data_IF_735902176150
#
_entry.id   IF_735902176150
#
_cell.length_a   1.000
_cell.length_b   1.000
_cell.length_c   1.000
_cell.angle_alpha   90.00
_cell.angle_beta   90.00
_cell.angle_gamma   90.00
#
_symmetry.space_group_name_H-M   'P 1'
#
loop_
_entity.id
_entity.type
_entity.pdbx_description
1 polymer ?
#
# COMPACT_ATOMS: atom_id res chain seq x y z
N UNK A 1 -41.57 -36.89 2.11
CA UNK A 1 -41.76 -36.96 3.35
C UNK A 1 -40.73 -35.04 3.27
N UNK A 2 -41.67 -33.96 3.74
CA UNK A 2 -41.43 -33.15 3.97
C UNK A 2 -41.30 -32.21 4.90
N UNK A 3 -40.47 -32.27 5.64
CA UNK A 3 -39.95 -31.32 7.04
C UNK A 3 -39.65 -29.73 6.58
N UNK A 4 -41.15 -29.47 7.57
CA UNK A 4 -41.24 -27.74 7.48
C UNK A 4 -40.74 -27.72 8.87
N UNK A 5 -39.64 -26.86 8.92
CA UNK A 5 -38.85 -26.45 9.93
C UNK A 5 -40.19 -25.37 10.83
N UNK A 6 -40.90 -25.79 11.92
CA UNK A 6 -41.70 -24.55 12.54
C UNK A 6 -40.90 -22.98 12.65
N UNK A 7 -41.60 -22.16 11.92
CA UNK A 7 -41.07 -20.88 12.64
C UNK A 7 -42.00 -20.65 14.08
N UNK A 8 -40.56 -20.54 15.18
CA UNK A 8 -40.89 -20.23 16.33
C UNK A 8 -41.61 -18.98 16.50
N UNK A 9 -42.46 -18.92 16.74
CA UNK A 9 -43.74 -17.29 16.69
C UNK A 9 -42.83 -16.69 18.14
N UNK A 10 -42.38 -15.88 18.42
CA UNK A 10 -41.74 -14.96 19.05
C UNK A 10 -42.32 -14.51 20.24
N UNK A 11 -43.03 -14.79 20.77
CA UNK A 11 -43.82 -13.87 21.70
C UNK A 11 -42.67 -13.02 23.06
N UNK A 12 -42.53 -11.71 23.02
CA UNK A 12 -42.26 -10.95 23.77
C UNK A 12 -42.49 -10.83 25.18
N UNK A 13 -42.90 -12.08 26.08
CA UNK A 13 -43.37 -11.81 27.27
C UNK A 13 -41.79 -12.02 28.36
N UNK A 14 -41.64 -11.12 28.89
CA UNK A 14 -40.87 -11.18 30.13
C UNK A 14 -41.44 -11.61 30.93
N UNK A 15 -41.26 -13.11 31.41
CA UNK A 15 -41.62 -13.53 32.47
C UNK A 15 -40.32 -13.38 33.15
N UNK A 16 -40.62 -13.53 34.31
CA UNK A 16 -38.99 -13.51 35.41
C UNK A 16 -38.48 -14.48 35.87
N UNK A 17 -37.60 -14.22 36.72
CA UNK A 17 -36.91 -15.04 37.20
C UNK A 17 -35.59 -15.46 36.20
N UNK A 18 -34.38 -14.81 36.02
CA UNK A 18 -33.10 -15.06 36.55
C UNK A 18 -32.40 -13.51 36.76
N UNK A 19 -31.45 -13.95 37.55
CA UNK A 19 -30.90 -12.83 38.20
C UNK A 19 -30.02 -11.75 37.04
N UNK A 20 -30.93 -11.16 36.49
CA UNK A 20 -30.04 -10.02 35.53
C UNK A 20 -29.17 -9.22 36.18
N UNK A 21 -27.68 -9.84 35.80
CA UNK A 21 -26.81 -9.00 35.99
C UNK A 21 -26.65 -8.21 34.86
N UNK A 22 -26.92 -7.09 34.59
CA UNK A 22 -27.36 -6.13 33.82
C UNK A 22 -25.95 -6.42 32.87
N UNK A 23 -25.65 -7.05 32.01
CA UNK A 23 -24.29 -6.86 31.57
C UNK A 23 -24.29 -5.53 30.85
N UNK A 24 -23.98 -4.47 31.43
CA UNK A 24 -23.32 -2.83 31.29
C UNK A 24 -22.56 -3.05 30.29
N UNK A 25 -21.13 -4.27 29.61
CA UNK A 25 -20.81 -3.77 28.77
C UNK A 25 -21.57 -4.05 26.88
N UNK A 26 -22.07 -5.40 27.39
CA UNK A 26 -23.13 -5.59 26.46
C UNK A 26 -24.32 -4.17 25.83
N UNK A 27 -24.34 -3.68 26.71
CA UNK A 27 -25.42 -2.51 26.99
C UNK A 27 -24.90 -1.37 26.14
N UNK A 28 -23.07 -1.21 26.28
CA UNK A 28 -22.28 -0.12 25.90
C UNK A 28 -21.88 -0.46 25.15
N UNK A 29 -21.54 -1.78 24.41
CA UNK A 29 -21.55 -2.45 22.65
C UNK A 29 -22.63 -2.00 22.13
N UNK A 30 -24.36 -2.39 22.49
CA UNK A 30 -25.28 -2.17 21.39
C UNK A 30 -25.82 -0.58 21.38
N UNK A 31 -25.13 0.65 22.29
CA UNK A 31 -25.03 1.66 21.46
C UNK A 31 -24.51 1.84 20.72
N UNK A 32 -23.39 1.10 19.81
CA UNK A 32 -22.62 0.82 18.43
C UNK A 32 -23.47 1.13 16.87
N UNK A 33 -23.19 0.60 16.45
CA UNK A 33 -23.79 0.22 14.97
C UNK A 33 -24.06 -0.83 14.13
N UNK A 34 -25.29 -0.96 14.44
CA UNK A 34 -25.88 -2.32 13.59
C UNK A 34 -25.13 -3.00 12.22
N UNK A 35 -24.41 -1.74 11.27
CA UNK A 35 -24.43 -1.93 10.12
C UNK A 35 -22.51 -2.26 10.02
N UNK A 36 -21.46 -1.69 11.42
CA UNK A 36 -20.43 -1.89 11.86
C UNK A 36 -20.17 -3.49 12.67
N UNK A 37 -21.31 -4.19 12.74
CA UNK A 37 -21.56 -5.04 12.91
C UNK A 37 -20.58 -6.44 12.86
N UNK A 38 -19.85 -6.97 13.46
CA UNK A 38 -18.64 -8.21 13.02
C UNK A 38 -19.13 -9.37 13.42
N UNK A 39 -19.77 -10.15 13.27
CA UNK A 39 -19.87 -11.48 14.01
C UNK A 39 -19.27 -12.82 14.25
N UNK A 40 -18.02 -12.14 13.34
CA UNK A 40 -17.09 -13.14 13.52
C UNK A 40 -15.65 -12.88 15.25
N UNK A 41 -15.87 -11.39 15.07
CA UNK A 41 -14.67 -10.75 16.00
C UNK A 41 -15.60 -10.18 17.24
N UNK A 42 -16.83 -10.12 17.28
CA UNK A 42 -17.85 -9.79 18.53
C UNK A 42 -17.73 -10.18 19.17
N UNK A 43 -17.82 -9.84 20.63
CA UNK A 43 -17.83 -10.57 21.71
C UNK A 43 -19.33 -11.32 22.63
N UNK A 44 -20.32 -10.52 21.76
CA UNK A 44 -21.55 -10.18 21.97
C UNK A 44 -22.46 -10.96 20.63
N UNK A 45 -23.51 -12.07 21.09
CA UNK A 45 -24.21 -12.37 19.72
C UNK A 45 -25.39 -11.38 19.57
N UNK A 46 -25.54 -10.95 18.56
CA UNK A 46 -26.76 -10.12 17.87
C UNK A 46 -27.65 -10.89 17.24
N UNK A 47 -29.00 -10.85 17.10
CA UNK A 47 -29.89 -11.00 16.46
C UNK A 47 -30.27 -10.26 15.33
N UNK A 48 -31.16 -9.15 16.15
CA UNK A 48 -31.42 -8.34 14.99
C UNK A 48 -30.83 -6.76 15.16
N UNK A 49 -31.26 -5.41 14.06
CA UNK A 49 -30.90 -4.53 14.36
C UNK A 49 -31.67 -3.61 15.37
N UNK A 50 -32.84 -4.57 15.57
CA UNK A 50 -33.95 -4.11 16.59
C UNK A 50 -33.32 -3.77 18.26
N UNK A 51 -32.02 -4.91 18.27
CA UNK A 51 -31.31 -4.72 19.52
C UNK A 51 -30.44 -3.77 19.88
N UNK A 52 -30.10 -3.34 19.13
CA UNK A 52 -29.35 -1.58 19.23
C UNK A 52 -29.73 -0.59 20.03
N UNK A 53 -29.01 -0.06 20.77
CA UNK A 53 -29.97 1.14 20.96
C UNK A 53 -29.47 2.55 20.44
N UNK A 54 -30.85 3.15 20.50
CA UNK A 54 -30.37 4.74 19.74
C UNK A 54 -30.62 6.02 21.17
N UNK A 55 -30.60 7.09 20.87
CA UNK A 55 -30.62 8.02 21.50
C UNK A 55 -31.69 8.91 21.45
N UNK A 56 -32.67 8.42 22.22
CA UNK A 56 -34.12 9.17 22.29
C UNK A 56 -34.61 10.15 23.17
N UNK A 57 -34.45 11.38 23.09
CA UNK A 57 -34.66 12.25 24.40
C UNK A 57 -33.42 12.14 25.54
N UNK A 58 -33.13 12.15 26.49
CA UNK A 58 -31.97 11.84 27.40
C UNK A 58 -31.55 10.51 27.69
N UNK A 59 -32.41 9.57 27.17
CA UNK A 59 -31.99 7.81 27.65
C UNK A 59 -31.37 7.10 26.26
N UNK A 60 -30.91 5.99 26.58
CA UNK A 60 -30.87 4.91 25.50
C UNK A 60 -31.90 3.95 25.23
N UNK A 61 -32.54 3.48 24.37
CA UNK A 61 -33.21 2.65 24.18
C UNK A 61 -33.22 1.84 22.64
N UNK A 62 -33.89 0.76 22.85
CA UNK A 62 -33.74 -0.26 22.02
C UNK A 62 -34.28 0.12 20.86
N UNK A 63 -33.50 0.37 19.78
CA UNK A 63 -34.47 0.66 18.19
C UNK A 63 -36.05 0.26 18.54
N UNK A 64 -36.26 -1.68 18.45
CA UNK A 64 -37.02 -2.11 18.43
C UNK A 64 -38.27 -1.41 19.42
N UNK A 65 -37.59 -1.29 20.54
CA UNK A 65 -39.04 -0.92 21.36
C UNK A 65 -39.24 0.65 21.33
N UNK A 66 -38.79 1.37 20.74
CA UNK A 66 -39.15 2.87 20.31
C UNK A 66 -39.97 2.38 18.69
N UNK A 67 -39.82 1.95 17.59
CA UNK A 67 -40.34 1.58 16.64
C UNK A 67 -42.01 0.33 16.70
N UNK A 68 -41.84 -0.36 17.57
CA UNK A 68 -43.19 -1.12 18.22
C UNK A 68 -43.87 -0.53 19.25
N UNK A 69 -43.44 0.25 19.82
CA UNK A 69 -43.99 1.08 21.07
C UNK A 69 -45.87 1.99 20.43
N UNK A 70 -47.26 1.02 20.63
CA UNK A 70 -48.01 1.41 20.41
C UNK A 70 -48.62 3.26 21.24
N UNK A 71 -47.52 3.53 22.20
CA UNK A 71 -48.48 4.86 22.46
C UNK A 71 -47.43 5.90 21.89
N UNK A 72 -46.71 5.30 20.53
CA UNK A 72 -46.15 6.55 19.62
C UNK A 72 -46.83 6.69 18.46
N UNK A 73 -47.44 7.94 17.87
CA UNK A 73 -47.94 8.04 16.89
C UNK A 73 -46.70 7.12 15.36
N UNK A 74 -47.45 6.64 14.46
CA UNK A 74 -46.93 6.57 13.26
C UNK A 74 -45.99 7.40 12.70
N UNK A 75 -46.34 8.76 12.42
CA UNK A 75 -45.54 9.68 11.97
C UNK A 75 -44.45 9.86 13.22
N UNK A 76 -44.34 9.73 14.75
CA UNK A 76 -43.28 9.79 15.94
C UNK A 76 -42.55 8.69 15.24
N UNK A 77 -42.75 7.36 15.17
CA UNK A 77 -41.92 6.49 14.67
C UNK A 77 -41.20 5.90 12.86
N UNK A 78 -42.06 6.74 12.44
CA UNK A 78 -41.19 6.94 11.05
C UNK A 78 -40.28 8.18 11.41
N UNK A 79 -39.97 9.26 11.85
CA UNK A 79 -39.12 9.97 12.36
C UNK A 79 -38.12 9.51 13.09
N UNK A 80 -38.55 8.68 14.32
CA UNK A 80 -37.42 8.28 14.95
C UNK A 80 -36.17 7.59 14.42
N UNK A 81 -37.24 6.11 13.11
CA UNK A 81 -36.45 5.58 12.41
C UNK A 81 -35.64 6.36 11.47
N UNK A 82 -35.85 7.58 10.92
CA UNK A 82 -35.08 7.88 9.74
C UNK A 82 -34.54 8.54 11.04
N UNK A 83 -34.22 9.25 11.79
CA UNK A 83 -33.15 9.96 12.28
C UNK A 83 -32.20 9.00 13.13
N UNK A 84 -32.49 7.99 13.20
CA UNK A 84 -31.22 6.20 13.41
C UNK A 84 -30.59 5.93 12.25
N UNK A 85 -31.54 5.71 11.11
CA UNK A 85 -30.66 5.28 9.86
C UNK A 85 -29.48 6.55 9.61
N UNK A 86 -30.31 8.09 9.88
CA UNK A 86 -29.05 8.90 9.59
C UNK A 86 -27.58 8.71 9.69
N UNK A 87 -27.79 9.05 11.46
CA UNK A 87 -27.06 8.75 12.33
C UNK A 87 -25.88 7.65 12.16
N UNK A 88 -26.46 6.37 12.27
CA UNK A 88 -25.93 5.01 11.54
C UNK A 88 -25.32 5.61 9.77
N UNK A 89 -25.55 5.74 9.39
CA UNK A 89 -25.36 6.68 7.75
C UNK A 89 -23.71 7.30 7.89
N UNK A 90 -24.04 8.26 8.91
CA UNK A 90 -22.88 9.07 9.03
C UNK A 90 -22.21 8.82 9.86
N UNK A 91 -22.09 7.82 10.80
CA UNK A 91 -21.07 7.07 11.98
C UNK A 91 -20.61 5.86 10.89
N UNK A 92 -20.80 5.36 9.84
CA UNK A 92 -20.32 4.24 8.29
C UNK A 92 -19.46 5.12 7.88
N UNK A 93 -20.21 5.94 7.28
CA UNK A 93 -19.20 6.78 6.58
C UNK A 93 -17.51 7.89 6.95
N UNK A 94 -17.76 8.18 8.55
CA UNK A 94 -16.69 8.20 9.35
C UNK A 94 -15.59 7.30 9.40
N UNK A 95 -16.35 6.15 9.69
CA UNK A 95 -15.60 4.62 9.89
C UNK A 95 -14.90 4.41 8.84
N UNK A 96 -15.61 4.58 7.69
CA UNK A 96 -15.02 3.94 6.35
C UNK A 96 -13.75 4.47 6.05
N UNK A 97 -14.19 6.25 6.14
CA UNK A 97 -13.22 7.09 5.95
C UNK A 97 -11.71 7.25 7.00
N UNK A 98 -12.52 7.42 7.97
CA UNK A 98 -11.08 6.96 8.95
C UNK A 98 -10.04 5.51 8.48
N UNK A 99 -10.60 4.55 8.22
CA UNK A 99 -9.85 2.81 7.69
C UNK A 99 -9.29 3.45 6.06
N UNK A 100 -9.90 4.67 5.71
CA UNK A 100 -9.31 4.71 4.54
C UNK A 100 -7.69 5.68 4.40
N UNK A 101 -8.19 6.32 4.98
CA UNK A 101 -7.23 7.56 5.57
C UNK A 101 -6.12 6.79 6.75
N UNK A 102 -6.28 5.80 6.93
CA UNK A 102 -5.27 5.12 7.79
C UNK A 102 -4.50 4.03 6.95
N UNK A 103 -5.46 3.59 6.12
CA UNK A 103 -4.91 2.74 5.14
C UNK A 103 -3.73 3.32 3.82
N UNK A 104 -4.41 4.89 3.14
CA UNK A 104 -3.62 5.21 2.83
C UNK A 104 -2.14 5.87 3.31
N UNK A 105 -2.67 6.48 4.55
CA UNK A 105 -1.62 6.91 4.86
C UNK A 105 -0.49 5.97 5.11
N UNK A 106 -0.76 4.79 5.40
CA UNK A 106 0.30 3.47 5.64
C UNK A 106 0.95 3.13 4.54
N UNK A 107 0.25 3.58 2.68
CA UNK A 107 0.49 3.55 1.75
C UNK A 107 1.34 4.61 1.21
N UNK A 108 1.27 5.68 1.36
CA UNK A 108 1.72 6.80 0.90
C UNK A 108 3.13 7.01 2.05
N UNK A 109 3.29 6.58 3.04
CA UNK A 109 4.32 6.44 3.90
C UNK A 109 5.26 5.46 3.80
N UNK A 110 4.25 4.58 2.98
CA UNK A 110 5.68 3.37 2.13
C UNK A 110 5.87 3.89 0.91
N UNK A 111 5.29 4.64 0.22
CA UNK A 111 5.45 5.11 -1.45
C UNK A 111 6.07 6.67 -1.53
N UNK A 112 5.90 7.18 -0.13
CA UNK A 112 7.12 8.40 -0.04
C UNK A 112 8.84 7.70 0.11
N UNK A 113 8.90 7.08 -0.30
CA UNK A 113 10.11 7.17 -0.14
C UNK A 113 10.47 7.17 -2.36
N UNK A 114 10.95 8.57 -2.27
CA UNK A 114 11.31 8.97 -3.34
C UNK A 114 12.51 8.91 -3.99
N UNK A 115 12.51 7.52 -4.64
CA UNK A 115 14.35 7.06 -5.01
C UNK A 115 13.80 6.90 -6.46
N UNK A 116 14.22 8.28 -7.15
CA UNK A 116 14.65 8.31 -8.61
C UNK A 116 15.54 6.87 -8.82
N UNK A 117 14.93 6.17 -10.11
CA UNK A 117 15.70 5.72 -10.80
C UNK A 117 17.27 6.04 -11.60
N UNK A 118 18.20 5.09 -11.99
CA UNK A 118 19.15 5.51 -12.58
C UNK A 118 18.75 6.27 -13.95
N UNK A 119 18.98 7.72 -14.18
CA UNK A 119 19.20 8.61 -14.70
C UNK A 119 19.62 7.75 -16.01
N UNK A 120 18.93 8.06 -17.82
CA UNK A 120 19.49 7.49 -18.59
C UNK A 120 20.91 7.87 -18.82
N UNK A 121 21.06 9.65 -18.19
CA UNK A 121 21.84 10.38 -18.46
C UNK A 121 23.10 10.12 -17.83
N UNK A 122 23.49 9.63 -16.73
CA UNK A 122 24.13 8.71 -16.17
C UNK A 122 24.34 7.34 -16.42
N UNK A 123 23.32 6.80 -16.58
CA UNK A 123 23.79 5.06 -17.60
C UNK A 123 24.58 5.37 -18.55
N UNK A 124 24.37 6.34 -19.91
CA UNK A 124 25.19 7.24 -20.75
C UNK A 124 26.55 7.39 -20.34
N UNK A 125 26.47 8.65 -19.57
CA UNK A 125 27.93 8.38 -18.87
C UNK A 125 28.62 7.65 -18.52
N UNK A 126 28.24 6.09 -17.71
CA UNK A 126 29.13 5.18 -16.96
C UNK A 126 29.94 4.14 -18.64
N UNK A 127 28.93 4.81 -19.83
CA UNK A 127 28.98 3.84 -21.14
C UNK A 127 30.05 4.66 -22.10
N UNK A 128 29.79 5.95 -22.00
CA UNK A 128 31.54 6.57 -22.32
C UNK A 128 32.26 6.14 -21.82
N UNK A 129 32.51 6.62 -20.11
CA UNK A 129 33.77 6.02 -19.72
C UNK A 129 33.83 4.77 -20.00
N UNK A 130 33.56 3.28 -20.23
CA UNK A 130 33.42 2.09 -20.49
C UNK A 130 34.87 2.34 -21.83
N UNK A 131 33.62 3.02 -22.58
CA UNK A 131 34.21 3.15 -24.48
C UNK A 131 35.57 3.46 -23.87
N UNK A 132 35.89 5.09 -23.51
CA UNK A 132 37.09 5.45 -23.29
C UNK A 132 38.20 4.50 -22.37
N UNK A 133 37.95 3.89 -21.60
CA UNK A 133 39.01 3.19 -20.87
C UNK A 133 39.40 1.89 -21.53
N UNK A 134 38.65 1.61 -22.17
CA UNK A 134 38.79 -0.01 -23.14
C UNK A 134 39.39 0.50 -24.65
N UNK A 135 39.21 2.09 -24.41
CA UNK A 135 39.88 2.39 -25.71
C UNK A 135 41.31 2.78 -25.84
N UNK A 136 41.68 3.02 -24.35
CA UNK A 136 42.97 3.14 -23.89
C UNK A 136 43.77 2.15 -23.72
N UNK A 137 43.34 1.26 -22.70
CA UNK A 137 43.78 -0.74 -22.94
C UNK A 137 43.79 -0.91 -23.93
N UNK A 138 42.91 -0.59 -25.00
CA UNK A 138 43.19 -1.59 -26.76
C UNK A 138 44.05 -0.87 -27.32
N UNK A 139 44.40 0.39 -26.92
CA UNK A 139 46.07 0.94 -27.27
C UNK A 139 47.19 0.50 -26.69
N UNK A 140 47.24 0.23 -25.22
CA UNK A 140 47.93 -0.11 -24.63
C UNK A 140 48.76 -1.99 -25.13
N UNK A 141 47.39 -2.69 -25.38
CA UNK A 141 47.73 -3.86 -26.51
C UNK A 141 48.40 -4.37 -27.57
N UNK A 142 48.32 -3.00 -28.50
CA UNK A 142 48.60 -2.71 -29.90
C UNK A 142 47.31 -3.30 -30.44
N UNK A 143 46.04 -3.38 -29.71
CA UNK A 143 44.94 -3.85 -30.61
C UNK A 143 44.38 -3.02 -31.62
N UNK A 144 44.76 -1.57 -31.44
CA UNK A 144 43.97 -0.64 -32.56
C UNK A 144 45.40 -0.53 -33.69
N UNK A 145 46.69 -0.75 -33.25
CA UNK A 145 47.99 -0.52 -34.42
C UNK A 145 47.28 -1.72 -35.50
N UNK A 146 47.21 -2.96 -34.57
CA UNK A 146 47.08 -4.29 -35.72
C UNK A 146 45.75 -3.94 -36.55
N UNK A 147 44.83 -2.99 -35.90
CA UNK A 147 43.86 -3.24 -36.95
C UNK A 147 43.20 -1.89 -37.98
N UNK A 148 44.12 -0.94 -37.78
CA UNK A 148 44.12 0.71 -38.23
C UNK A 148 45.68 0.86 -38.50
N UNK A 149 46.66 0.63 -38.10
CA UNK A 149 47.84 0.83 -38.83
C UNK A 149 47.87 1.98 -38.39
N UNK A 150 49.47 2.67 -38.86
CA UNK A 150 49.45 4.07 -39.19
C UNK A 150 51.03 4.79 -37.99
N UNK A 151 51.51 5.75 -38.20
CA UNK A 151 52.58 6.09 -37.16
C UNK A 151 52.23 6.73 -36.00
N UNK A 152 50.95 6.97 -35.81
CA UNK A 152 49.97 8.02 -34.71
C UNK A 152 50.24 6.81 -33.87
N UNK A 153 49.19 5.78 -34.71
CA UNK A 153 48.53 4.61 -33.21
C UNK A 153 50.06 3.77 -32.65
N UNK A 154 50.94 3.82 -34.19
CA UNK A 154 52.22 3.23 -32.79
C UNK A 154 52.65 4.08 -32.11
N UNK A 155 53.35 5.54 -31.93
CA UNK A 155 53.25 6.25 -31.29
C UNK A 155 52.29 6.29 -29.75
N UNK A 156 51.14 5.86 -30.03
CA UNK A 156 50.75 6.14 -28.70
C UNK A 156 50.44 4.62 -27.91
N UNK A 157 50.44 3.69 -28.86
CA UNK A 157 50.84 2.25 -28.05
C UNK A 157 52.24 2.34 -27.28
N UNK A 158 53.27 2.46 -27.78
CA UNK A 158 54.95 2.65 -27.26
C UNK A 158 54.48 3.80 -26.00
N UNK A 159 53.91 4.86 -26.17
CA UNK A 159 53.66 6.06 -24.80
C UNK A 159 53.16 5.73 -23.98
N UNK A 160 52.04 4.63 -24.24
CA UNK A 160 50.86 4.17 -23.15
C UNK A 160 51.82 2.87 -22.43
N UNK A 161 52.37 2.24 -23.46
CA UNK A 161 53.19 1.17 -23.00
C UNK A 161 54.00 1.29 -21.84
N UNK A 162 55.35 2.33 -22.08
CA UNK A 162 56.02 3.11 -21.34
C UNK A 162 55.58 3.83 -19.73
N UNK A 163 54.53 4.46 -20.17
CA UNK A 163 53.81 4.59 -19.04
C UNK A 163 52.99 3.82 -17.88
N UNK A 164 52.59 2.87 -18.02
CA UNK A 164 52.09 2.22 -17.60
C UNK A 164 52.93 0.76 -16.84
N UNK A 165 54.01 0.63 -17.54
CA UNK A 165 55.24 0.04 -17.18
C UNK A 165 56.32 0.96 -16.14
N UNK A 166 56.30 2.09 -16.84
CA UNK A 166 57.02 2.96 -15.11
C UNK A 166 55.92 3.48 -14.30
N UNK A 167 54.56 3.46 -14.70
CA UNK A 167 53.79 3.56 -13.45
C UNK A 167 52.75 2.75 -13.22
N UNK A 168 53.31 1.45 -12.75
CA UNK A 168 51.73 -0.17 -12.87
C UNK A 168 50.84 0.33 -12.00
N UNK A 169 50.81 0.92 -10.95
CA UNK A 169 49.68 1.91 -10.15
C UNK A 169 48.85 2.15 -10.88
N UNK A 170 48.82 3.16 -12.05
CA UNK A 170 47.95 3.70 -12.82
C UNK A 170 47.15 2.56 -13.79
N UNK A 171 48.25 1.25 -14.26
CA UNK A 171 47.30 0.31 -14.75
C UNK A 171 46.19 -0.70 -13.63
N UNK A 172 46.79 -0.98 -12.45
CA UNK A 172 45.96 -1.12 -11.55
C UNK A 172 44.86 -0.51 -11.27
N UNK A 173 44.70 0.74 -11.26
CA UNK A 173 43.69 2.32 -10.97
C UNK A 173 42.80 1.74 -12.09
N UNK A 174 43.29 1.42 -13.47
CA UNK A 174 42.52 1.44 -14.90
C UNK A 174 42.13 0.25 -15.04
N UNK A 175 42.45 -0.95 -14.21
CA UNK A 175 41.67 -2.26 -14.67
C UNK A 175 41.25 -1.94 -13.77
N UNK A 176 40.49 -1.88 -12.42
CA UNK A 176 39.67 -1.74 -11.18
C UNK A 176 38.91 -1.23 -11.44
N UNK A 177 39.06 -0.30 -12.39
CA UNK A 177 37.88 0.75 -12.76
C UNK A 177 37.13 0.43 -14.17
N UNK A 178 37.80 -0.33 -15.02
CA UNK A 178 36.80 -1.07 -15.52
C UNK A 178 36.11 -2.04 -15.18
N UNK A 179 35.76 -2.70 -14.62
CA UNK A 179 35.35 -3.76 -13.90
C UNK A 179 34.79 -2.93 -12.61
N UNK A 180 35.09 -2.02 -12.00
CA UNK A 180 33.76 -1.34 -11.08
C UNK A 180 32.46 -0.60 -12.26
N UNK A 181 33.23 -0.17 -13.58
CA UNK A 181 32.17 0.75 -14.62
C UNK A 181 31.02 -0.89 -14.87
N UNK A 182 31.93 -1.99 -15.20
CA UNK A 182 30.87 -2.73 -15.35
C UNK A 182 29.97 -3.28 -14.53
N UNK A 183 30.49 -3.76 -13.31
CA UNK A 183 29.35 -4.09 -12.04
C UNK A 183 28.89 -2.96 -11.86
N UNK A 184 28.98 -1.37 -11.90
CA UNK A 184 27.65 0.03 -11.92
C UNK A 184 27.07 -0.31 -12.85
N UNK A 185 27.16 -0.93 -14.04
CA UNK A 185 26.14 -0.99 -15.40
C UNK A 185 25.28 -2.55 -15.16
N UNK A 186 25.85 -3.04 -14.54
CA UNK A 186 24.97 -4.42 -14.43
C UNK A 186 23.77 -3.87 -12.96
N UNK A 187 24.57 -3.29 -11.62
CA UNK A 187 23.82 -2.75 -11.02
C UNK A 187 22.79 -1.29 -11.44
N UNK A 188 23.01 -0.70 -11.96
CA UNK A 188 21.63 -0.09 -12.49
C UNK A 188 20.83 -0.32 -13.54
N UNK A 189 21.08 -1.75 -14.02
CA UNK A 189 19.85 -2.48 -14.58
C UNK A 189 19.13 -3.03 -13.74
N UNK A 190 19.78 -4.04 -12.31
CA UNK A 190 18.76 -4.46 -11.24
C UNK A 190 18.61 -3.44 -10.16
N UNK A 191 18.94 -2.36 -10.38
CA UNK A 191 18.41 -1.12 -9.11
C UNK A 191 17.39 -0.60 -9.89
N UNK A 192 17.36 -0.40 -11.22
CA UNK A 192 15.72 0.04 -12.18
C UNK A 192 15.15 -0.56 -12.03
N UNK A 193 14.82 -2.15 -12.10
CA UNK A 193 14.18 -3.32 -12.15
C UNK A 193 13.43 -3.48 -10.64
N UNK A 194 14.48 -3.35 -9.25
CA UNK A 194 13.82 -3.58 -7.95
C UNK A 194 12.78 -2.20 -8.22
N UNK A 195 13.25 -1.11 -8.29
CA UNK A 195 12.34 0.41 -8.09
C UNK A 195 11.34 0.47 -8.76
N UNK A 196 11.34 -0.13 -10.57
CA UNK A 196 9.81 -0.28 -11.36
C UNK A 196 8.78 -1.41 -10.01
N UNK A 197 9.25 -2.50 -9.87
CA UNK A 197 8.63 -3.49 -9.27
C UNK A 197 7.80 -3.00 -7.84
N UNK A 198 8.76 -2.67 -7.12
CA UNK A 198 8.02 -1.15 -5.84
C UNK A 198 7.27 -0.51 -6.43
N UNK A 199 7.37 0.38 -7.30
CA UNK A 199 6.56 1.12 -7.96
C UNK A 199 4.95 0.61 -8.47
N UNK A 200 4.84 -0.74 -9.29
CA UNK A 200 4.28 -1.64 -9.71
C UNK A 200 2.96 -2.11 -8.05
N UNK A 201 3.99 -2.60 -7.17
CA UNK A 201 3.20 -3.19 -6.57
C UNK A 201 2.56 -2.03 -5.19
N UNK A 202 3.28 -0.63 -5.23
CA UNK A 202 2.71 0.05 -4.75
C UNK A 202 0.84 0.84 -5.28
N UNK A 203 1.44 0.77 -6.59
CA UNK A 203 0.18 1.61 -7.05
C UNK A 203 -0.99 0.17 -7.57
N UNK A 204 -0.81 -0.90 -7.70
CA UNK A 204 -1.76 -1.61 -7.72
C UNK A 204 -2.12 -2.19 -6.04
N UNK A 205 -1.18 -2.11 -5.14
CA UNK A 205 -2.00 -1.62 -4.02
C UNK A 205 -3.22 -0.63 -3.44
N UNK A 206 -2.60 0.67 -4.01
CA UNK A 206 -3.71 1.81 -4.18
C UNK A 206 -5.22 1.30 -4.74
N UNK A 207 -4.86 0.49 -6.04
CA UNK A 207 -5.74 0.31 -6.74
C UNK A 207 -6.86 -0.44 -6.40
N UNK A 208 -5.98 -1.60 -5.56
CA UNK A 208 -6.99 -2.54 -5.12
C UNK A 208 -7.85 -2.07 -3.39
N UNK A 209 -7.24 -0.97 -3.07
CA UNK A 209 -7.51 -0.44 -2.19
C UNK A 209 -8.92 0.47 -2.74
N UNK A 210 -8.33 1.28 -3.31
CA UNK A 210 -9.84 1.93 -4.28
C UNK A 210 -11.17 0.98 -4.69
N UNK A 211 -10.87 0.04 -5.39
CA UNK A 211 -11.69 -0.79 -5.84
C UNK A 211 -12.68 -1.44 -4.96
N UNK A 212 -11.50 -2.02 -3.50
CA UNK A 212 -12.69 -2.72 -2.47
C UNK A 212 -13.20 -1.50 -1.83
N UNK A 213 -12.69 -0.41 -1.19
CA UNK A 213 -13.51 0.62 -0.90
C UNK A 213 -14.74 1.04 -1.93
N UNK A 214 -15.07 1.15 -3.02
CA UNK A 214 -15.83 1.09 -3.80
C UNK A 214 -16.78 0.02 -3.48
N UNK A 215 -16.58 -0.82 -3.51
CA UNK A 215 -17.28 -2.48 -3.33
C UNK A 215 -18.16 -2.18 -1.90
N UNK A 216 -17.61 -1.93 -0.94
CA UNK A 216 -17.76 -1.90 -0.09
C UNK A 216 -18.68 -0.98 0.39
N UNK A 217 -18.83 0.33 -0.19
CA UNK A 217 -19.88 1.32 -0.48
C UNK A 217 -21.25 0.85 -0.82
N UNK A 218 -20.75 0.00 -2.02
CA UNK A 218 -21.89 -0.19 -2.95
C UNK A 218 -22.78 -1.30 -2.25
N UNK A 219 -22.16 -2.24 -1.32
CA UNK A 219 -22.91 -3.18 -0.52
C UNK A 219 -23.33 -3.06 0.48
N UNK A 220 -22.69 -1.92 1.26
CA UNK A 220 -23.34 -0.52 2.11
C UNK A 220 -24.30 -0.07 2.19
N UNK A 221 -24.49 0.65 0.80
CA UNK A 221 -25.35 1.46 0.50
C UNK A 221 -26.77 0.40 0.10
N UNK A 222 -25.97 -0.28 -0.46
CA UNK A 222 -27.69 -1.58 -0.72
C UNK A 222 -28.17 -2.04 0.23
N UNK A 223 -27.46 -2.42 1.32
CA UNK A 223 -27.60 -2.93 2.86
C UNK A 223 -28.75 -2.20 3.70
N UNK A 224 -28.29 -0.32 3.73
CA UNK A 224 -28.88 0.13 4.51
C UNK A 224 -30.22 0.87 3.97
N UNK A 225 -30.01 1.20 2.24
CA UNK A 225 -31.10 1.02 1.59
C UNK A 225 -32.61 -0.17 1.63
N UNK A 226 -32.20 -1.11 1.89
CA UNK A 226 -33.51 -2.23 2.04
C UNK A 226 -33.57 -2.40 3.66
N UNK A 227 -32.79 -1.93 4.07
CA UNK A 227 -32.92 -1.67 5.69
C UNK A 227 -34.11 -0.55 6.25
N UNK A 228 -33.52 0.56 5.51
CA UNK A 228 -34.65 1.92 5.77
C UNK A 228 -35.61 1.71 5.34
N UNK A 229 -35.98 0.80 3.97
CA UNK A 229 -37.28 0.98 3.29
C UNK A 229 -37.77 0.05 3.99
N UNK A 230 -37.43 -1.30 4.34
CA UNK A 230 -38.17 -2.16 5.41
C UNK A 230 -38.83 -1.44 6.63
N UNK A 231 -38.05 -0.45 7.53
CA UNK A 231 -38.80 0.13 8.28
C UNK A 231 -39.85 0.87 8.44
N UNK A 232 -39.55 2.11 6.78
CA UNK A 232 -40.24 2.90 6.36
C UNK A 232 -41.12 2.85 6.21
N UNK A 233 -41.29 1.60 5.68
CA UNK A 233 -42.76 0.80 4.90
C UNK A 233 -43.77 -0.19 6.25
N UNK A 234 -42.95 -0.69 7.22
CA UNK A 234 -43.63 -1.43 8.20
C UNK A 234 -44.21 -0.68 9.50
N UNK A 235 -43.75 0.60 9.85
CA UNK A 235 -43.88 1.18 10.86
C UNK A 235 -44.95 2.14 10.72
N UNK A 236 -45.57 2.05 9.45
CA UNK A 236 -46.67 3.22 9.01
C UNK A 236 -47.92 1.82 8.70
N UNK A 237 -47.62 0.90 9.30
CA UNK A 237 -48.79 -0.02 9.36
C UNK A 237 -49.90 -0.10 10.26
N UNK A 238 -50.53 -0.40 10.35
CA UNK A 238 -51.57 -0.63 11.69
C UNK A 238 -51.60 -1.42 12.54
N UNK A 239 -51.04 -2.64 11.96
CA UNK A 239 -50.69 -3.81 13.00
C UNK A 239 -49.09 -4.08 13.35
N UNK A 240 -48.64 -3.61 14.47
CA UNK A 240 -47.43 -3.80 14.91
C UNK A 240 -46.62 -5.04 15.25
N UNK A 241 -47.06 -5.99 14.38
CA UNK A 241 -46.21 -7.71 14.31
C UNK A 241 -45.90 -8.11 13.03
N UNK A 242 -44.92 -7.32 12.62
CA UNK A 242 -43.73 -7.66 11.84
C UNK A 242 -42.60 -7.80 11.81
N UNK A 243 -41.56 -9.03 11.39
CA UNK A 243 -40.54 -9.62 12.13
C UNK A 243 -39.85 -8.53 12.03
N UNK A 244 -38.63 -8.87 13.27
CA UNK A 244 -37.39 -7.78 13.07
C UNK A 244 -36.37 -8.00 11.83
N UNK A 245 -36.18 -6.77 11.49
CA UNK A 245 -35.08 -7.01 10.47
C UNK A 245 -33.15 -7.58 11.27
N UNK A 246 -33.41 -9.12 10.47
CA UNK A 246 -32.06 -9.81 11.24
C UNK A 246 -30.55 -9.06 10.72
N UNK A 247 -29.93 -9.31 11.86
CA UNK A 247 -28.58 -8.56 11.85
C UNK A 247 -27.55 -8.67 10.52
N UNK A 248 -27.89 -10.48 10.49
CA UNK A 248 -26.97 -10.92 9.10
C UNK A 248 -27.68 -10.01 7.89
N UNK A 249 -28.30 -9.84 7.84
CA UNK A 249 -29.02 -9.09 6.39
C UNK A 249 -28.32 -7.27 6.53
N UNK A 250 -27.33 -6.93 7.50
CA UNK A 250 -27.05 -5.74 7.71
C UNK A 250 -25.81 -5.58 8.31
N UNK A 251 -25.10 -6.75 8.89
CA UNK A 251 -23.94 -6.49 8.94
C UNK A 251 -22.89 -6.25 8.40
N UNK A 252 -21.54 -5.82 8.44
CA UNK A 252 -20.40 -6.55 7.97
C UNK A 252 -19.39 -7.76 7.53
N UNK A 253 -20.84 -8.29 6.71
CA UNK A 253 -20.53 -10.03 7.12
C UNK A 253 -18.90 -9.96 5.66
N UNK A 254 -17.93 -10.63 6.38
CA UNK A 254 -16.67 -11.29 5.56
C UNK A 254 -15.64 -10.86 4.66
N UNK A 255 -16.45 -9.56 3.91
CA UNK A 255 -15.38 -8.96 2.86
C UNK A 255 -14.40 -7.56 3.10
N UNK A 256 -15.12 -6.67 4.07
CA UNK A 256 -14.92 -5.41 4.29
C UNK A 256 -13.36 -5.02 4.86
N UNK A 257 -13.51 -6.09 6.49
CA UNK A 257 -12.26 -5.09 7.16
C UNK A 257 -11.02 -6.14 7.06
N UNK A 258 -11.47 -7.34 7.29
CA UNK A 258 -9.92 -8.37 7.10
C UNK A 258 -9.17 -7.73 5.84
N UNK A 259 -10.04 -8.20 4.96
CA UNK A 259 -9.48 -8.02 3.67
C UNK A 259 -8.47 -6.73 3.76
N UNK A 260 -9.05 -5.31 3.97
CA UNK A 260 -8.41 -4.07 3.62
C UNK A 260 -7.60 -4.22 5.02
N UNK A 261 -7.53 -5.03 6.04
CA UNK A 261 -6.07 -5.39 7.04
C UNK A 261 -5.58 -5.92 6.52
N UNK A 262 -5.15 -6.79 5.60
CA UNK A 262 -4.61 -8.07 5.17
C UNK A 262 -3.78 -7.00 3.82
N UNK A 263 -4.57 -6.39 2.97
CA UNK A 263 -4.03 -6.10 2.18
C UNK A 263 -3.19 -4.83 2.69
N UNK A 264 -3.61 -4.04 3.44
CA UNK A 264 -2.64 -3.27 4.28
C UNK A 264 -1.17 -3.79 4.85
N UNK A 265 -1.48 -4.63 5.27
CA UNK A 265 -0.20 -5.60 6.43
C UNK A 265 0.74 -5.94 5.06
N UNK A 266 0.18 -6.34 4.03
CA UNK A 266 0.90 -7.18 3.21
C UNK A 266 1.42 -6.00 2.20
N UNK A 267 0.99 -4.82 2.23
CA UNK A 267 2.10 -3.92 1.77
C UNK A 267 2.97 -3.12 2.88
N UNK A 268 2.45 -2.89 4.02
CA UNK A 268 3.32 -2.73 5.30
C UNK A 268 4.62 -3.57 5.23
N UNK A 269 4.66 -4.65 4.98
CA UNK A 269 5.42 -5.93 5.23
C UNK A 269 6.51 -5.63 4.03
N UNK A 270 6.07 -5.15 2.43
CA UNK A 270 6.67 -5.39 0.98
C UNK A 270 7.37 -3.99 1.57
N UNK A 271 6.77 -3.25 1.96
CA UNK A 271 7.40 -1.58 1.96
C UNK A 271 8.63 -1.43 3.36
N UNK A 272 8.22 -2.21 4.12
CA UNK A 272 9.15 -2.46 5.24
C UNK A 272 10.56 -2.97 4.68
N UNK A 273 10.23 -4.02 3.85
CA UNK A 273 11.25 -4.77 3.67
C UNK A 273 12.20 -3.87 2.53
N UNK A 274 11.61 -3.32 1.31
CA UNK A 274 12.31 -2.17 0.66
C UNK A 274 12.68 -1.07 1.77
N UNK A 275 12.43 -0.73 2.57
CA UNK A 275 12.85 0.10 3.24
C UNK A 275 13.91 0.09 3.89
N UNK A 276 14.16 -1.29 4.58
CA UNK A 276 15.52 -1.82 4.64
C UNK A 276 16.50 -2.14 3.72
N UNK A 277 16.35 -1.96 2.58
CA UNK A 277 17.08 -2.52 1.24
C UNK A 277 17.40 -0.94 0.69
N UNK A 278 16.62 -0.22 0.58
CA UNK A 278 16.50 1.38 0.32
C UNK A 278 18.55 1.86 0.52
N UNK A 279 18.70 2.16 1.97
CA UNK A 279 19.89 2.16 2.46
C UNK A 279 20.65 1.44 1.85
N UNK A 280 20.73 0.34 1.59
CA UNK A 280 21.95 0.02 0.82
C UNK A 280 21.96 -0.05 -0.13
N UNK A 281 21.08 0.10 -1.10
CA UNK A 281 20.38 0.54 -2.12
C UNK A 281 21.87 2.22 -3.32
N UNK A 282 20.90 2.62 -2.39
CA UNK A 282 21.52 4.19 -2.28
C UNK A 282 22.94 4.18 -1.82
N UNK A 283 23.41 3.52 -0.63
CA UNK A 283 24.97 3.70 -0.34
C UNK A 283 25.79 3.13 -2.09
N UNK A 284 25.35 1.75 -2.38
CA UNK A 284 26.36 1.23 -3.37
C UNK A 284 25.72 1.27 -4.61
N UNK A 285 25.11 2.27 -4.58
CA UNK A 285 24.52 3.28 -6.18
C UNK A 285 25.42 4.45 -6.36
N UNK A 286 25.71 5.23 -4.94
CA UNK A 286 26.72 6.43 -4.77
C UNK A 286 28.20 5.81 -4.98
N UNK A 287 28.43 4.96 -4.17
CA UNK A 287 29.70 4.40 -4.53
C UNK A 287 30.50 3.97 -5.80
N UNK A 288 29.67 3.12 -6.18
CA UNK A 288 30.16 2.74 -7.64
C UNK A 288 29.88 3.94 -8.59
N UNK A 289 29.54 5.02 -8.82
CA UNK A 289 29.20 5.75 -9.45
C UNK A 289 30.49 6.89 -9.23
N UNK A 290 30.93 7.47 -7.96
CA UNK A 290 32.11 8.18 -7.30
C UNK A 290 33.17 7.26 -7.97
N UNK A 291 33.57 5.59 -7.33
CA UNK A 291 34.58 4.56 -8.30
C UNK A 291 34.64 5.02 -9.44
N UNK A 292 33.90 5.36 -10.14
CA UNK A 292 34.10 4.86 -11.45
C UNK A 292 34.46 6.10 -12.09
N UNK A 293 33.50 6.98 -11.58
CA UNK A 293 34.00 8.57 -11.93
C UNK A 293 35.39 9.18 -11.72
N UNK A 294 36.11 8.76 -10.27
CA UNK A 294 37.57 9.07 -10.15
C UNK A 294 38.24 8.04 -10.67
N UNK A 295 38.15 6.50 -10.52
CA UNK A 295 38.75 5.84 -11.52
C UNK A 295 39.51 6.76 -12.95
N UNK A 296 38.17 6.83 -13.50
CA UNK A 296 38.54 7.32 -14.73
C UNK A 296 38.95 8.27 -14.94
N UNK A 297 38.95 9.50 -14.45
CA UNK A 297 39.22 10.84 -14.15
C UNK A 297 40.67 11.05 -13.74
N UNK A 298 41.32 9.63 -12.79
CA UNK A 298 42.72 9.66 -12.96
C UNK A 298 43.23 9.01 -14.06
N UNK A 299 42.76 8.13 -14.44
CA UNK A 299 43.53 7.33 -15.70
C UNK A 299 44.05 8.58 -16.79
N UNK A 300 42.83 9.32 -17.14
CA UNK A 300 42.62 10.27 -18.16
C UNK A 300 43.40 11.13 -18.17
N UNK A 301 43.49 12.05 -17.05
CA UNK A 301 44.24 13.38 -17.05
C UNK A 301 45.69 12.51 -16.63
N UNK A 302 46.61 11.46 -16.10
CA UNK A 302 47.65 10.74 -16.12
C UNK A 302 47.92 10.99 -17.62
N UNK A 303 47.15 10.35 -18.38
CA UNK A 303 47.55 9.79 -19.96
C UNK A 303 47.55 11.36 -20.60
N UNK A 304 46.73 12.61 -20.81
CA UNK A 304 46.52 13.29 -20.87
C UNK A 304 48.20 13.95 -20.26
N UNK A 305 48.35 14.24 -19.41
CA UNK A 305 49.86 14.86 -18.83
C UNK A 305 51.09 14.30 -19.23
N UNK A 306 51.13 12.74 -19.74
CA UNK A 306 52.04 12.28 -20.50
C UNK A 306 51.96 12.61 -22.06
N UNK A 307 51.30 12.75 -22.65
CA UNK A 307 51.24 12.78 -23.97
C UNK A 307 51.40 14.42 -23.90
N UNK A 308 51.10 14.90 -23.18
CA UNK A 308 51.47 16.56 -23.30
C UNK A 308 53.05 16.72 -23.01
N UNK A 309 53.36 15.98 -21.76
CA UNK A 309 54.83 16.07 -21.48
C UNK A 309 55.72 15.61 -22.72
N UNK A 310 55.19 14.74 -23.48
CA UNK A 310 56.38 14.31 -24.44
C UNK A 310 55.97 14.76 -26.13
N UNK A 311 54.67 14.89 -26.02
CA UNK A 311 54.41 16.17 -27.67
C UNK A 311 55.19 17.40 -27.57
N UNK A 312 54.96 18.14 -25.98
CA UNK A 312 55.13 19.82 -26.48
C UNK A 312 56.70 19.83 -25.87
N UNK A 313 56.97 19.04 -25.29
CA UNK A 313 58.44 19.14 -24.41
C UNK A 313 59.48 18.16 -25.15
#
# INVERSE_FOLDING_TARGET
MKDNPQVKLYNPLWSGEDTDVVDLDKIEFLKGNPFLYDPLNSPYIVSSIEDYRIKYKKNYQAFGHLIRNATYSRYRRRRIAKKAFLLWEKDVKKTQEKKIIEGSSVIETSADIKIKPFSWGMILLLWLMLILLVFIHGLTNGLLVKAFGGNFFVQMENLLYTLFSKKPWIKLVMDSSLYIIIISLIYARYYNVNIQDFKKITNSAQHILERNTRILDKEYEKKIKKAKAYYMTNVLKKNYTFAPYAINLVCEGKIGNQTLDTISQTIIDKSSHFKKKKTWLLLFKTLLIILSIAGTLTVVVYVIYEVVKTFIF
#
